data_IF_304608675287
#
_entry.id   IF_304608675287
#
_cell.length_a   1.000
_cell.length_b   1.000
_cell.length_c   1.000
_cell.angle_alpha   90.00
_cell.angle_beta   90.00
_cell.angle_gamma   90.00
#
_symmetry.space_group_name_H-M   'P 1'
#
loop_
_entity.id
_entity.type
_entity.pdbx_description
1 polymer ?
#
# COMPACT_ATOMS: atom_id res chain seq x y z
N UNK A 1 4.95 -6.02 -10.54
CA UNK A 1 3.05 -5.07 -10.72
C UNK A 1 3.16 -4.26 -8.91
N UNK A 2 2.28 -3.63 -8.77
CA UNK A 2 2.17 -2.52 -7.71
C UNK A 2 0.85 -2.05 -7.12
N UNK A 3 0.25 -1.26 -6.76
CA UNK A 3 -0.78 -0.02 -6.87
C UNK A 3 -0.57 0.72 -7.35
N UNK A 4 -1.38 1.06 -8.53
CA UNK A 4 -3.12 0.39 -8.70
C UNK A 4 -2.59 -0.04 -9.86
N UNK A 5 -1.42 -0.62 -10.71
CA UNK A 5 -0.94 -1.21 -11.80
C UNK A 5 -1.98 -2.37 -11.31
N UNK A 6 -2.12 -3.71 -10.19
CA UNK A 6 -2.35 -4.94 -10.25
C UNK A 6 -3.99 -4.65 -9.96
N UNK A 7 -4.54 -3.99 -9.60
CA UNK A 7 -5.64 -3.54 -9.28
C UNK A 7 -6.22 -3.39 -10.60
N UNK A 8 -5.88 -2.78 -11.08
CA UNK A 8 -6.21 -2.16 -12.84
C UNK A 8 -5.94 -3.34 -13.83
N UNK A 9 -5.01 -4.32 -13.61
CA UNK A 9 -5.33 -5.94 -14.27
C UNK A 9 -5.84 -6.73 -13.99
N UNK A 10 -6.57 -7.03 -12.22
CA UNK A 10 -7.50 -7.84 -12.08
C UNK A 10 -8.56 -6.98 -12.59
N UNK A 11 -8.96 -5.80 -12.79
CA UNK A 11 -10.23 -5.52 -13.13
C UNK A 11 -9.79 -5.88 -14.80
N UNK A 12 -9.33 -5.25 -15.57
CA UNK A 12 -9.29 -5.71 -16.85
C UNK A 12 -9.67 -7.52 -17.31
N UNK A 13 -9.00 -8.13 -16.51
CA UNK A 13 -8.84 -9.64 -16.58
C UNK A 13 -9.91 -10.31 -15.60
N UNK A 14 -10.78 -9.89 -15.06
CA UNK A 14 -11.88 -10.04 -14.05
C UNK A 14 -12.79 -11.18 -14.84
N UNK A 15 -13.16 -10.85 -15.85
CA UNK A 15 -14.25 -11.76 -16.60
C UNK A 15 -13.46 -12.74 -17.54
N UNK A 16 -12.56 -12.90 -17.87
CA UNK A 16 -11.46 -14.10 -18.23
C UNK A 16 -11.04 -14.68 -17.55
N UNK A 17 -10.89 -14.52 -16.44
CA UNK A 17 -9.81 -15.10 -14.88
C UNK A 17 -11.43 -16.23 -14.47
N UNK A 18 -12.78 -15.81 -14.43
CA UNK A 18 -13.03 -17.24 -13.89
C UNK A 18 -13.15 -17.99 -12.54
N UNK A 19 -12.41 -16.93 -11.89
CA UNK A 19 -12.30 -17.59 -10.38
C UNK A 19 -12.95 -16.60 -9.43
N UNK A 20 -13.08 -17.91 -8.48
CA UNK A 20 -13.86 -16.97 -6.97
C UNK A 20 -13.14 -15.71 -7.02
N UNK A 21 -12.52 -15.58 -6.42
CA UNK A 21 -11.42 -14.21 -6.02
C UNK A 21 -9.55 -13.95 -6.27
N UNK A 22 -9.64 -12.50 -6.88
CA UNK A 22 -8.59 -12.32 -7.26
C UNK A 22 -8.09 -11.31 -6.07
N UNK A 23 -6.39 -11.15 -5.96
CA UNK A 23 -5.95 -10.35 -4.88
C UNK A 23 -4.84 -10.14 -5.70
N UNK A 24 -4.58 -8.35 -5.37
CA UNK A 24 -3.08 -8.15 -5.40
C UNK A 24 -2.47 -8.32 -4.32
N UNK A 25 -1.29 -9.13 -3.90
CA UNK A 25 -0.07 -8.94 -3.04
C UNK A 25 0.83 -8.06 -2.97
N UNK A 26 1.08 -7.31 -3.82
CA UNK A 26 1.53 -6.13 -3.82
C UNK A 26 3.18 -6.69 -3.57
N UNK A 27 3.91 -6.19 -2.65
CA UNK A 27 5.49 -6.30 -2.81
C UNK A 27 5.33 -7.61 -1.74
N UNK A 28 4.59 -7.84 -1.61
CA UNK A 28 4.86 -9.53 -0.07
C UNK A 28 5.68 -10.74 -0.83
N UNK A 29 5.67 -10.98 -2.07
CA UNK A 29 6.92 -11.58 -2.96
C UNK A 29 7.88 -11.40 -2.78
N UNK A 30 8.22 -10.03 -2.98
CA UNK A 30 9.78 -9.39 -2.89
C UNK A 30 10.16 -9.78 -1.63
N UNK A 31 9.75 -9.81 -0.59
CA UNK A 31 10.13 -10.45 0.56
C UNK A 31 9.87 -11.81 0.97
N UNK A 32 9.31 -12.36 0.53
CA UNK A 32 9.48 -14.15 0.40
C UNK A 32 10.67 -14.30 -0.02
N UNK A 33 10.77 -13.97 -1.67
CA UNK A 33 11.73 -14.63 -2.42
C UNK A 33 13.02 -13.98 -2.10
N UNK A 34 13.36 -13.31 -0.88
CA UNK A 34 14.41 -12.75 -0.46
C UNK A 34 14.86 -11.79 -0.97
N UNK A 35 14.27 -10.80 -2.12
CA UNK A 35 14.99 -9.85 -2.89
C UNK A 35 14.76 -8.78 -2.48
N UNK A 36 13.67 -8.07 -1.74
CA UNK A 36 13.87 -7.00 -0.85
C UNK A 36 14.26 -7.43 0.69
N UNK A 37 14.53 -6.84 1.57
CA UNK A 37 15.08 -6.67 2.79
C UNK A 37 13.94 -5.90 3.60
N UNK A 38 13.39 -6.76 4.56
CA UNK A 38 12.63 -6.44 5.78
C UNK A 38 12.81 -4.99 6.51
N UNK A 39 12.31 -4.14 6.81
CA UNK A 39 13.04 -3.55 8.15
C UNK A 39 13.12 -3.70 9.26
N UNK A 40 14.23 -3.63 10.04
CA UNK A 40 14.48 -4.33 11.30
C UNK A 40 13.26 -4.76 12.44
N UNK A 41 12.88 -5.42 13.10
CA UNK A 41 12.26 -5.48 14.29
C UNK A 41 12.02 -4.35 14.71
N UNK A 42 12.89 -3.66 15.83
CA UNK A 42 12.07 -1.98 16.34
C UNK A 42 11.59 -1.57 15.61
N UNK A 43 11.75 -1.64 14.27
CA UNK A 43 10.99 -0.43 13.48
C UNK A 43 9.54 -1.27 13.00
N UNK A 44 9.34 -2.14 12.79
CA UNK A 44 8.15 -3.30 12.62
C UNK A 44 7.20 -2.45 13.70
N UNK A 45 7.90 -2.91 15.03
CA UNK A 45 7.01 -2.73 16.25
C UNK A 45 6.68 -1.45 16.41
N UNK A 46 7.56 -0.13 15.83
CA UNK A 46 6.70 0.99 15.85
C UNK A 46 5.77 1.31 14.98
N UNK A 47 5.47 0.31 13.74
CA UNK A 47 4.60 0.19 12.54
C UNK A 47 4.87 1.46 11.84
N UNK A 48 6.37 1.77 11.69
CA UNK A 48 7.28 2.58 10.89
C UNK A 48 8.12 1.96 9.82
N UNK A 49 7.20 0.66 9.15
CA UNK A 49 8.63 -0.22 8.27
C UNK A 49 7.68 0.78 6.96
N UNK A 50 6.67 1.61 6.79
CA UNK A 50 6.35 2.50 5.84
C UNK A 50 7.32 3.51 5.52
N UNK A 51 8.38 4.26 6.75
CA UNK A 51 9.01 4.94 6.94
C UNK A 51 10.07 4.73 6.24
N UNK A 52 10.75 3.53 6.64
CA UNK A 52 11.88 2.90 6.63
C UNK A 52 11.80 2.55 5.29
N UNK A 53 10.70 2.10 4.77
CA UNK A 53 10.55 1.96 2.68
C UNK A 53 10.62 3.33 1.76
N UNK A 54 10.15 4.10 2.75
CA UNK A 54 10.09 5.75 2.10
C UNK A 54 11.86 6.21 1.81
N UNK A 55 12.53 5.89 3.25
CA UNK A 55 13.93 6.21 2.91
C UNK A 55 14.81 5.16 2.13
N UNK A 56 14.29 4.25 2.25
CA UNK A 56 14.92 3.41 0.72
C UNK A 56 14.57 3.15 -0.31
N UNK A 57 13.34 3.59 -0.53
CA UNK A 57 12.46 3.81 -1.89
C UNK A 57 11.79 5.55 -2.34
N UNK A 58 12.99 6.62 -2.19
CA UNK A 58 12.17 7.69 -2.19
C UNK A 58 11.37 8.09 -3.37
N UNK A 59 11.79 7.55 -4.51
CA UNK A 59 10.55 7.65 -5.78
C UNK A 59 8.58 7.82 -5.13
N UNK A 60 8.98 6.71 -4.05
CA UNK A 60 7.84 6.57 -3.41
C UNK A 60 7.00 7.13 -2.84
N UNK A 61 7.36 8.58 -2.64
CA UNK A 61 6.88 9.39 -1.54
C UNK A 61 5.82 10.23 -2.48
N UNK A 62 5.27 10.04 -3.31
CA UNK A 62 4.12 10.18 -3.68
C UNK A 62 2.71 9.65 -3.56
N UNK A 63 3.04 7.91 -3.10
CA UNK A 63 2.54 7.40 -2.83
C UNK A 63 1.85 7.60 -1.34
N UNK A 64 2.85 7.96 -0.70
CA UNK A 64 3.11 7.74 1.05
C UNK A 64 2.44 9.31 1.33
N UNK A 65 2.46 10.26 0.41
CA UNK A 65 1.93 11.39 0.95
C UNK A 65 0.18 10.83 0.63
N UNK A 66 -0.08 10.65 -0.20
CA UNK A 66 -1.48 10.55 -0.52
C UNK A 66 -1.79 9.39 0.51
N UNK A 67 -1.33 8.36 1.11
CA UNK A 67 -2.16 7.15 1.67
C UNK A 67 -1.77 7.84 3.45
N UNK A 68 -1.02 8.70 3.58
CA UNK A 68 -0.32 8.85 4.80
C UNK A 68 -0.94 10.61 5.27
N UNK A 69 -0.53 11.62 5.37
CA UNK A 69 -0.82 12.81 5.44
C UNK A 69 -2.66 12.99 4.75
N UNK A 70 -2.09 12.67 3.57
CA UNK A 70 -3.77 13.35 2.72
C UNK A 70 -4.91 12.43 3.09
N UNK A 71 -4.73 11.12 3.61
CA UNK A 71 -6.09 10.18 3.92
C UNK A 71 -6.20 10.52 5.20
N UNK A 72 -5.70 10.68 5.88
CA UNK A 72 -5.20 11.20 7.58
C UNK A 72 -6.03 12.27 7.66
N UNK A 73 -5.65 13.61 7.15
CA UNK A 73 -6.59 14.63 6.94
C UNK A 73 -7.97 14.33 6.21
N UNK A 74 -8.04 13.96 5.45
CA UNK A 74 -9.84 13.66 4.55
C UNK A 74 -10.34 12.89 5.86
N UNK A 75 -9.55 12.01 7.12
CA UNK A 75 -10.39 11.18 7.86
C UNK A 75 -11.17 11.99 8.51
N UNK A 76 -10.27 13.10 9.11
CA UNK A 76 -10.37 14.05 10.44
C UNK A 76 -11.81 15.14 9.90
N UNK A 77 -11.83 15.30 8.75
CA UNK A 77 -12.49 16.11 8.10
C UNK A 77 -14.04 15.44 7.88
N UNK A 78 -14.15 14.58 7.37
CA UNK A 78 -15.12 13.04 7.09
C UNK A 78 -15.77 13.41 8.24
N UNK A 79 -15.24 13.37 9.66
CA UNK A 79 -15.63 12.74 11.17
C UNK A 79 -16.60 14.62 11.76
N UNK A 80 -16.01 15.64 10.91
CA UNK A 80 -16.43 17.24 11.63
C UNK A 80 -17.63 17.21 10.64
N UNK A 81 -17.59 16.95 9.38
CA UNK A 81 -18.95 17.02 8.04
C UNK A 81 -19.75 16.11 8.56
N UNK A 82 -19.60 14.79 9.08
CA UNK A 82 -20.94 14.22 9.54
C UNK A 82 -21.53 14.12 11.10
N UNK A 83 -20.87 15.51 11.33
CA UNK A 83 -21.84 15.91 12.57
C UNK A 83 -22.50 17.48 12.28
N UNK A 84 -22.62 17.50 11.05
CA UNK A 84 -23.96 18.70 10.37
C UNK A 84 -25.14 17.29 9.84
#
# INVERSE_FOLDING_TARGET
>A
YGAPRQDKWIARNLEQLKIPVCMGVGGSFDFIAGTAKRAPLWLQQLHLEWFHRLLTQPWRWRRIWNAVPHFSWLVVQSRFTQKK
#
